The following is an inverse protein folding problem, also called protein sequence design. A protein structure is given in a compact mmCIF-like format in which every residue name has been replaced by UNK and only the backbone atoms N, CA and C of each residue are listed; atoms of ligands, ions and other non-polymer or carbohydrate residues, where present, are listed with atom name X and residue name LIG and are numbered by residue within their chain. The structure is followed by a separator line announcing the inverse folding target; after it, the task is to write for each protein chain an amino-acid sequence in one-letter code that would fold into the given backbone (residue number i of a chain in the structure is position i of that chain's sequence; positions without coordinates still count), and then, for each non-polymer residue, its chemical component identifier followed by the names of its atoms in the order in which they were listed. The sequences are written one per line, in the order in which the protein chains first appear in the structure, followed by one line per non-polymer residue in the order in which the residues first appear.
data_IF_308646761871
#
_entry.id   IF_308646761871
#
_cell.length_a   1.000
_cell.length_b   1.000
_cell.length_c   1.000
_cell.angle_alpha   90.00
_cell.angle_beta   90.00
_cell.angle_gamma   90.00
#
_symmetry.space_group_name_H-M   'P 1'
#
loop_
_entity.id
_entity.type
_entity.pdbx_description
1 polymer ?
#
# COMPACT_ATOMS: atom_id res chain seq x y z
N UNK A 1 11.39 -3.89 22.84
CA UNK A 1 9.99 -4.12 22.18
C UNK A 1 10.03 -4.92 20.97
N UNK A 2 9.29 -5.88 20.42
CA UNK A 2 9.33 -6.38 19.26
C UNK A 2 8.15 -5.38 18.56
N UNK A 3 8.14 -4.45 17.86
CA UNK A 3 7.39 -3.76 17.13
C UNK A 3 6.18 -4.53 16.06
N UNK A 4 7.43 -5.01 15.25
CA UNK A 4 6.57 -6.34 14.38
C UNK A 4 6.04 -7.12 14.64
N UNK A 5 6.39 -8.16 15.97
CA UNK A 5 5.53 -8.92 16.57
C UNK A 5 4.41 -8.40 16.94
N UNK A 6 3.92 -7.42 17.61
CA UNK A 6 2.93 -6.06 18.04
C UNK A 6 2.44 -6.19 17.10
N UNK A 7 2.46 -6.13 15.64
CA UNK A 7 1.68 -5.42 14.21
C UNK A 7 1.36 -6.74 14.40
N UNK A 8 1.94 -7.86 13.89
CA UNK A 8 1.25 -8.94 13.54
C UNK A 8 0.27 -9.31 14.61
N UNK A 9 0.66 -9.32 15.96
CA UNK A 9 -0.63 -9.28 16.51
C UNK A 9 -2.17 -8.49 16.20
N UNK A 10 -1.89 -7.26 16.28
CA UNK A 10 -2.86 -6.36 15.76
C UNK A 10 -3.52 -6.84 14.18
N UNK A 11 -2.63 -7.28 13.10
CA UNK A 11 -3.67 -7.91 12.13
C UNK A 11 -4.52 -8.91 12.52
N UNK A 12 -4.14 -9.92 13.69
CA UNK A 12 -4.62 -11.14 13.88
C UNK A 12 -6.01 -10.64 14.20
N UNK A 13 -5.79 -9.85 16.01
CA UNK A 13 -6.83 -9.65 16.74
C UNK A 13 -7.97 -8.38 15.86
N UNK A 14 -7.59 -7.40 15.18
CA UNK A 14 -8.78 -6.50 14.78
C UNK A 14 -8.80 -6.59 13.17
N UNK A 15 -9.82 -7.50 12.76
CA UNK A 15 -10.01 -7.76 11.18
C UNK A 15 -10.30 -6.59 10.39
N UNK A 16 -10.41 -5.57 11.24
CA UNK A 16 -11.25 -4.18 10.44
C UNK A 16 -10.23 -2.64 10.37
N UNK A 17 -8.64 -3.26 11.20
CA UNK A 17 -7.71 -2.78 11.10
C UNK A 17 -7.12 -2.54 9.69
N UNK A 18 -6.90 -1.31 9.00
CA UNK A 18 -6.46 -0.53 7.77
C UNK A 18 -7.44 -0.56 6.62
N UNK A 19 -8.67 -0.55 6.88
CA UNK A 19 -9.47 0.06 6.04
C UNK A 19 -9.50 1.30 5.90
N UNK A 20 -9.43 2.42 6.71
CA UNK A 20 -9.40 4.00 6.41
C UNK A 20 -8.58 4.33 4.96
N UNK A 21 -8.12 3.72 4.24
CA UNK A 21 -7.12 3.93 3.10
C UNK A 21 -7.80 4.33 2.42
N UNK A 22 -9.13 3.77 1.81
CA UNK A 22 -10.01 3.77 1.09
C UNK A 22 -10.52 4.70 0.78
N UNK A 23 -10.82 5.96 1.86
CA UNK A 23 -11.51 7.26 1.74
C UNK A 23 -10.26 8.25 0.97
N UNK A 24 -9.04 8.07 0.75
CA UNK A 24 -8.13 8.49 -0.35
C UNK A 24 -7.95 8.36 -1.67
N UNK A 25 -9.27 7.40 -1.91
CA UNK A 25 -9.24 7.00 -3.64
C UNK A 25 -9.12 7.89 -4.52
N UNK A 26 -10.00 8.89 -4.37
CA UNK A 26 -10.15 10.08 -5.15
C UNK A 26 -9.02 11.33 -5.12
N UNK A 27 -8.32 11.11 -4.19
CA UNK A 27 -7.29 12.11 -3.96
C UNK A 27 -5.98 11.74 -4.77
N UNK A 28 -5.42 10.36 -4.45
CA UNK A 28 -4.47 10.01 -5.04
C UNK A 28 -5.06 8.82 -6.49
N UNK A 29 -6.56 8.83 -7.00
CA UNK A 29 -6.61 8.71 -8.24
C UNK A 29 -5.96 10.06 -8.88
N UNK A 30 -6.55 11.23 -8.61
CA UNK A 30 -5.94 12.16 -9.55
C UNK A 30 -4.89 12.98 -8.93
N UNK A 31 -3.83 12.73 -8.54
CA UNK A 31 -2.45 12.68 -8.19
C UNK A 31 -2.07 12.03 -9.68
N UNK A 32 -1.81 10.64 -9.57
CA UNK A 32 -2.01 9.88 -10.54
C UNK A 32 -2.37 10.05 -12.05
N UNK A 33 -3.12 10.59 -11.93
CA UNK A 33 -3.57 11.50 -13.29
C UNK A 33 -2.78 12.47 -13.65
N UNK A 34 -2.91 13.22 -12.63
CA UNK A 34 -2.24 15.05 -13.12
C UNK A 34 -0.80 14.15 -13.13
N UNK A 35 -0.25 13.69 -12.69
CA UNK A 35 1.11 13.48 -12.22
C UNK A 35 1.93 12.00 -13.29
N UNK A 36 0.36 11.67 -14.11
CA UNK A 36 0.87 10.94 -15.83
C UNK A 36 1.59 9.45 -14.59
N UNK A 37 1.57 8.98 -13.26
CA UNK A 37 2.31 8.24 -12.64
C UNK A 37 2.00 7.18 -13.21
N UNK A 38 3.55 5.90 -13.52
CA UNK A 38 3.33 5.08 -13.90
C UNK A 38 3.49 3.75 -13.13
N UNK A 39 3.90 4.17 -12.08
CA UNK A 39 4.34 3.09 -11.09
C UNK A 39 3.96 3.93 -8.96
N UNK A 40 3.50 3.24 -8.05
CA UNK A 40 3.52 3.23 -6.91
C UNK A 40 3.82 2.14 -6.23
N UNK A 41 4.64 2.77 -5.16
CA UNK A 41 5.20 2.00 -4.02
C UNK A 41 4.20 2.22 -2.65
N UNK A 42 2.94 1.27 -2.25
CA UNK A 42 2.10 1.48 -0.78
C UNK A 42 3.66 0.61 0.46
N UNK A 43 4.34 1.72 0.89
CA UNK A 43 5.57 1.63 1.85
C UNK A 43 4.26 1.53 3.34
N UNK A 44 4.53 0.41 4.31
CA UNK A 44 4.00 -0.12 5.33
C UNK A 44 2.24 -0.79 4.56
N UNK A 45 2.14 -0.90 3.33
CA UNK A 45 0.61 -1.14 2.90
C UNK A 45 -0.04 -2.24 3.48
N UNK A 46 0.40 -2.79 5.19
CA UNK A 46 -0.43 -3.53 5.70
C UNK A 46 -1.43 -4.82 4.88
N UNK A 47 -2.83 -4.36 4.96
CA UNK A 47 -3.97 -5.29 4.55
C UNK A 47 -4.64 -4.13 3.54
N UNK A 48 -4.01 -3.27 2.91
CA UNK A 48 -4.79 -1.94 2.49
C UNK A 48 -5.14 -2.80 0.83
N UNK A 49 -6.40 -2.36 0.29
CA UNK A 49 -7.08 -2.44 -1.14
C UNK A 49 -7.38 -1.36 -2.24
N UNK A 50 -6.66 -0.15 -0.80
CA UNK A 50 -6.92 0.98 -2.41
C UNK A 50 -6.05 1.06 -3.83
N UNK A 51 -4.73 0.56 -3.31
CA UNK A 51 -3.89 0.18 -4.67
C UNK A 51 -4.18 -0.75 -5.50
N UNK A 52 -5.11 -1.87 -5.24
CA UNK A 52 -6.04 -2.48 -5.99
C UNK A 52 -7.08 -1.96 -6.80
N UNK A 53 -7.86 -0.96 -6.09
CA UNK A 53 -8.99 -0.74 -6.76
C UNK A 53 -8.20 0.17 -8.26
N UNK A 54 -7.39 1.18 -7.53
CA UNK A 54 -6.52 1.96 -8.56
C UNK A 54 -6.12 1.03 -10.05
N UNK A 55 -5.77 -0.23 -9.43
CA UNK A 55 -5.35 -0.92 -10.05
C UNK A 55 -6.32 -1.24 -11.38
N UNK A 56 -7.46 -1.77 -10.83
CA UNK A 56 -8.31 -1.99 -11.66
C UNK A 56 -8.71 -1.27 -12.70
N UNK A 57 -8.77 0.24 -12.22
CA UNK A 57 -9.54 1.50 -13.25
C UNK A 57 -7.98 1.64 -14.20
N UNK A 58 -6.55 1.42 -14.14
CA UNK A 58 -5.60 1.94 -14.76
C UNK A 58 -4.34 1.10 -14.97
N UNK A 59 -3.67 1.40 -16.07
CA UNK A 59 -2.67 0.45 -16.12
C UNK A 59 -1.41 1.04 -15.28
N UNK A 60 -1.17 1.01 -14.17
CA UNK A 60 -0.25 1.67 -13.48
C UNK A 60 0.43 0.23 -12.94
N UNK A 61 2.08 -0.01 -12.82
CA UNK A 61 2.68 -0.94 -11.51
C UNK A 61 2.64 -0.71 -10.44
N UNK A 62 2.35 -1.82 -9.69
CA UNK A 62 1.89 -1.41 -8.74
C UNK A 62 2.90 -2.10 -7.54
N UNK A 63 3.68 -1.96 -6.18
CA UNK A 63 4.76 -2.44 -5.38
C UNK A 63 3.92 -2.50 -4.04
N UNK A 64 4.26 -3.38 -3.21
CA UNK A 64 3.95 -3.48 -1.77
C UNK A 64 5.36 -3.71 -1.09
N UNK A 65 5.42 -2.68 0.20
CA UNK A 65 6.45 -3.52 1.44
C UNK A 65 5.49 -3.32 2.61
N UNK A 66 5.48 -4.17 3.30
CA UNK A 66 5.41 -3.88 4.96
C UNK A 66 6.33 -4.87 5.45
N UNK A 67 7.61 -4.39 6.10
CA UNK A 67 8.55 -5.51 7.14
C UNK A 67 7.33 -6.61 8.49
N UNK A 68 6.13 -6.29 8.31
CA UNK A 68 5.03 -7.24 9.33
C UNK A 68 4.40 -8.38 8.61
N UNK A 69 4.24 -7.73 7.67
CA UNK A 69 3.76 -8.89 6.47
C UNK A 69 5.32 -9.77 5.54
N UNK A 70 5.21 -11.16 6.20
CA UNK A 70 6.09 -11.99 5.33
C UNK A 70 5.79 -12.03 3.42
N UNK A 71 5.06 -11.91 3.22
CA UNK A 71 4.54 -11.73 1.67
C UNK A 71 5.40 -10.11 0.87
N UNK A 72 5.17 -9.24 1.97
CA UNK A 72 5.39 -8.30 1.26
C UNK A 72 7.19 -7.10 2.41
N UNK A 73 7.08 -8.52 2.91
CA UNK A 73 8.70 -7.90 3.38
C UNK A 73 9.91 -8.12 2.80
N UNK A 74 10.22 -7.77 1.43
CA UNK A 74 10.80 -7.56 0.10
C UNK A 74 10.49 -6.25 -0.57
N UNK A 75 11.33 -4.78 -0.31
CA UNK A 75 11.67 -3.65 -1.33
C UNK A 75 11.84 -4.12 -2.54
N UNK A 76 11.11 -3.53 -3.45
CA UNK A 76 11.54 -3.11 -4.60
C UNK A 76 12.85 -2.68 -5.22
N UNK A 77 13.22 -3.03 -5.89
CA UNK A 77 14.45 -2.49 -6.84
C UNK A 77 14.49 -1.45 -7.50
N UNK A 78 12.96 -1.76 -8.04
CA UNK A 78 12.84 -0.81 -9.50
C UNK A 78 12.66 1.08 -9.02
N UNK A 79 12.75 1.42 -9.95
CA UNK A 79 12.50 3.11 -10.02
C UNK A 79 10.77 3.33 -9.65
N UNK A 80 10.82 3.70 -8.79
CA UNK A 80 9.36 4.00 -8.16
C UNK A 80 9.18 5.88 -8.34
N UNK A 81 7.49 5.86 -8.86
CA UNK A 81 7.21 7.39 -9.43
C UNK A 81 6.93 8.36 -7.88
N UNK A 82 6.12 7.16 -7.43
CA UNK A 82 5.27 7.84 -6.19
C UNK A 82 5.62 6.34 -5.31
N UNK A 83 5.70 7.03 -3.67
CA UNK A 83 5.36 6.19 -2.81
C UNK A 83 4.46 6.44 -2.00
N UNK A 84 3.44 5.68 -1.53
CA UNK A 84 2.54 6.12 -0.48
C UNK A 84 2.82 5.56 1.08
N UNK A 85 2.67 6.79 2.02
CA UNK A 85 3.21 5.70 3.32
C UNK A 85 1.57 6.11 3.66
#
# INVERSE_FOLDING_TARGET
MDYIKQYELLYKIKKNYGKTSIKLYDMLEKIINDLNILSVLDYGCGKSKLLDLIKKNKKIKIYRYDPAIKKYSKLTKNKIDLVKI
#
